data_IF_935351402243
#
_entry.id   IF_935351402243
#
_cell.length_a   1.000
_cell.length_b   1.000
_cell.length_c   1.000
_cell.angle_alpha   90.00
_cell.angle_beta   90.00
_cell.angle_gamma   90.00
#
_symmetry.space_group_name_H-M   'P 1'
#
loop_
_entity.id
_entity.type
_entity.pdbx_description
1 polymer ?
#
# COMPACT_ATOMS: atom_id res chain seq x y z
N UNK A 1 -6.27 -42.52 17.19
CA UNK A 1 -6.06 -42.22 16.34
C UNK A 1 -6.05 -40.61 16.09
N UNK A 2 -5.50 -39.74 16.71
CA UNK A 2 -5.91 -38.47 16.29
C UNK A 2 -5.13 -37.78 15.00
N UNK A 3 -5.98 -37.92 13.73
CA UNK A 3 -5.43 -36.84 12.61
C UNK A 3 -5.03 -35.60 12.76
N UNK A 4 -3.45 -35.66 13.56
CA UNK A 4 -3.33 -33.60 13.69
C UNK A 4 -3.43 -33.05 11.95
N UNK A 5 -4.46 -32.71 11.88
CA UNK A 5 -4.54 -31.70 10.45
C UNK A 5 -3.35 -31.00 10.64
N UNK A 6 -2.12 -31.09 9.43
CA UNK A 6 -1.13 -29.87 9.40
C UNK A 6 -2.32 -28.93 8.83
N UNK A 7 -1.64 -27.91 10.02
CA UNK A 7 -2.17 -26.15 9.04
C UNK A 7 -1.03 -26.01 8.29
N UNK A 8 -1.05 -26.33 7.02
CA UNK A 8 -0.55 -25.83 5.73
C UNK A 8 -0.37 -24.28 5.82
N UNK A 9 0.34 -23.71 6.50
CA UNK A 9 0.64 -22.40 6.32
C UNK A 9 1.07 -21.51 5.20
N UNK A 10 -0.05 -20.91 4.07
CA UNK A 10 0.39 -20.65 2.63
C UNK A 10 1.11 -19.27 3.27
N UNK A 11 2.57 -19.24 2.82
CA UNK A 11 3.00 -17.83 3.39
C UNK A 11 3.18 -17.37 1.79
N UNK A 12 2.43 -15.78 1.76
CA UNK A 12 2.18 -15.85 0.50
C UNK A 12 3.42 -13.89 0.99
N UNK A 13 3.82 -14.30 -0.02
CA UNK A 13 5.17 -12.32 -0.53
C UNK A 13 3.76 -11.47 -0.98
N UNK A 14 3.03 -10.91 -0.94
CA UNK A 14 2.11 -9.71 -0.99
C UNK A 14 2.60 -8.86 -2.00
N UNK A 15 4.44 -8.63 -1.99
CA UNK A 15 4.62 -7.55 -2.55
C UNK A 15 5.51 -8.55 -4.04
N UNK A 16 5.48 -9.59 -3.66
CA UNK A 16 6.05 -10.68 -4.87
C UNK A 16 6.58 -9.56 -6.67
N UNK A 17 5.36 -8.93 -6.65
CA UNK A 17 5.09 -8.36 -8.47
C UNK A 17 4.82 -7.16 -8.04
N UNK A 18 5.16 -6.89 -6.95
CA UNK A 18 5.05 -4.82 -6.97
C UNK A 18 5.70 -4.24 -7.80
N UNK A 19 4.86 -3.87 -8.31
CA UNK A 19 5.25 -2.39 -9.26
C UNK A 19 4.15 -1.22 -9.36
N UNK A 20 4.98 -0.12 -8.88
CA UNK A 20 4.38 1.01 -8.42
C UNK A 20 4.64 2.31 -9.59
N UNK A 21 3.45 3.11 -9.57
CA UNK A 21 3.27 4.29 -10.60
C UNK A 21 2.47 5.18 -9.60
N UNK A 22 3.02 6.44 -9.78
CA UNK A 22 2.38 7.76 -9.79
C UNK A 22 1.95 8.66 -10.74
N UNK A 23 0.70 8.68 -10.75
CA UNK A 23 -0.13 9.25 -11.76
C UNK A 23 -0.86 10.56 -11.58
N UNK A 24 -0.68 12.02 -11.88
CA UNK A 24 -1.06 13.08 -11.50
C UNK A 24 -2.76 13.36 -12.74
N UNK A 25 -3.48 13.48 -12.16
CA UNK A 25 -4.75 13.89 -12.77
C UNK A 25 -5.32 15.32 -12.08
N UNK A 26 -5.60 16.55 -12.97
CA UNK A 26 -5.53 18.09 -12.34
C UNK A 26 -5.08 18.03 -10.72
N UNK A 27 -5.81 18.13 -9.50
CA UNK A 27 -5.01 18.06 -8.18
C UNK A 27 -5.15 16.94 -7.96
N UNK A 28 -5.68 15.54 -8.44
CA UNK A 28 -5.15 14.34 -7.41
C UNK A 28 -4.00 13.39 -8.06
N UNK A 29 -3.50 13.27 -6.92
CA UNK A 29 -2.17 11.95 -7.25
C UNK A 29 -2.67 10.47 -6.72
N UNK A 30 -2.67 9.88 -8.36
CA UNK A 30 -3.22 8.28 -7.75
C UNK A 30 -2.37 7.45 -7.84
N UNK A 31 -1.85 6.85 -6.69
CA UNK A 31 -0.74 5.73 -6.27
C UNK A 31 -1.29 4.57 -7.04
N UNK A 32 -0.76 3.82 -8.06
CA UNK A 32 -1.15 3.03 -8.57
C UNK A 32 0.01 1.87 -8.14
N UNK A 33 -0.84 0.61 -7.95
CA UNK A 33 0.45 -0.30 -8.01
C UNK A 33 -0.86 -1.87 -7.89
N UNK A 34 0.44 -2.95 -8.22
CA UNK A 34 0.19 -4.21 -8.43
C UNK A 34 0.14 -5.24 -7.46
N UNK A 35 -0.46 -6.00 -6.84
CA UNK A 35 0.39 -6.53 -5.60
C UNK A 35 0.15 -7.97 -6.12
N UNK A 36 0.88 -9.32 -5.20
CA UNK A 36 0.46 -10.72 -5.68
C UNK A 36 -1.08 -11.30 -6.12
N UNK A 37 -1.89 -12.04 -6.36
CA UNK A 37 -2.96 -12.03 -6.58
C UNK A 37 -3.45 -12.71 -4.94
N UNK A 38 -3.93 -12.37 -4.08
CA UNK A 38 -4.72 -12.95 -2.79
C UNK A 38 -5.86 -12.21 -2.69
N UNK A 39 -6.50 -13.12 -1.24
CA UNK A 39 -8.10 -12.54 -0.66
C UNK A 39 -7.58 -11.31 0.42
N UNK A 40 -6.50 -10.12 0.01
CA UNK A 40 -6.55 -9.40 1.28
C UNK A 40 -7.64 -8.79 1.53
N UNK A 41 -8.11 -8.25 3.07
CA UNK A 41 -8.95 -7.97 3.15
C UNK A 41 -9.09 -6.59 3.14
N UNK A 42 -8.12 -5.63 3.25
CA UNK A 42 -7.72 -4.10 3.08
C UNK A 42 -6.43 -4.34 2.54
N UNK A 43 -6.50 -3.03 1.70
CA UNK A 43 -4.96 -2.52 1.01
C UNK A 43 -5.19 -1.31 0.98
N UNK A 44 -4.08 -0.67 1.14
CA UNK A 44 -4.11 1.13 1.42
C UNK A 44 -2.94 1.59 1.10
N UNK A 45 -2.30 2.68 1.20
CA UNK A 45 -0.94 3.14 0.93
C UNK A 45 -1.06 4.66 2.30
N UNK A 46 -0.43 4.38 3.06
CA UNK A 46 0.29 5.58 3.89
C UNK A 46 1.58 6.32 3.20
N UNK A 47 1.18 7.77 3.41
CA UNK A 47 1.74 9.12 2.83
C UNK A 47 2.34 9.55 4.17
N UNK A 48 3.60 10.36 3.89
CA UNK A 48 4.32 11.41 4.71
C UNK A 48 4.67 12.27 4.11
N UNK A 49 5.20 13.45 4.79
CA UNK A 49 6.42 14.46 4.33
C UNK A 49 7.83 13.31 4.48
N UNK A 50 8.26 12.94 5.03
CA UNK A 50 9.31 12.07 5.80
C UNK A 50 9.50 10.68 5.87
N UNK A 51 10.62 10.09 5.85
CA UNK A 51 10.94 8.46 6.19
C UNK A 51 10.74 8.46 7.36
N UNK A 52 11.58 9.25 8.21
CA UNK A 52 10.69 9.29 9.80
C UNK A 52 9.30 9.31 10.12
N UNK A 53 8.68 9.40 9.66
CA UNK A 53 6.84 9.61 9.90
C UNK A 53 7.01 8.26 9.77
N UNK A 54 7.39 7.65 8.63
CA UNK A 54 6.65 6.04 8.21
C UNK A 54 7.15 5.19 9.48
N UNK A 55 8.67 5.16 9.68
CA UNK A 55 9.24 4.77 10.47
C UNK A 55 8.61 4.79 12.10
N UNK A 56 7.84 6.15 12.46
CA UNK A 56 7.39 6.18 13.54
C UNK A 56 5.67 6.05 13.66
N UNK A 57 5.64 5.81 12.27
CA UNK A 57 3.72 5.74 12.35
C UNK A 57 3.18 6.78 12.78
N UNK A 58 4.10 8.15 12.21
CA UNK A 58 3.59 9.49 13.04
C UNK A 58 2.98 10.27 11.72
N UNK A 59 1.96 11.17 11.69
CA UNK A 59 1.59 12.35 11.05
C UNK A 59 1.27 12.12 9.50
N UNK A 60 0.58 10.92 9.24
CA UNK A 60 0.72 10.05 8.25
C UNK A 60 -1.13 9.94 7.62
N UNK A 61 -1.18 10.67 6.22
CA UNK A 61 -1.86 10.27 5.33
C UNK A 61 -2.25 9.22 4.89
N UNK A 62 -3.32 8.36 5.62
CA UNK A 62 -3.42 6.89 5.43
C UNK A 62 -5.10 7.22 4.20
N UNK A 63 -4.70 6.14 2.76
CA UNK A 63 -5.77 6.47 2.15
C UNK A 63 -5.84 4.53 1.52
N UNK A 64 -6.80 3.89 2.03
CA UNK A 64 -7.59 2.93 1.05
C UNK A 64 -7.79 2.70 -0.64
N UNK A 65 -6.98 1.80 -0.67
CA UNK A 65 -6.94 1.74 -2.26
C UNK A 65 -7.89 1.20 -2.60
N UNK A 66 -8.69 1.22 -3.87
CA UNK A 66 -9.49 0.65 -4.56
C UNK A 66 -8.69 -0.58 -5.53
N UNK A 67 -9.55 -1.44 -5.61
CA UNK A 67 -9.27 -2.26 -7.48
C UNK A 67 -9.93 -1.68 -8.27
N UNK A 68 -8.86 -1.56 -9.00
CA UNK A 68 -8.84 -0.78 -10.56
C UNK A 68 -8.71 -1.78 -11.78
N UNK A 69 -8.05 -3.40 -11.48
CA UNK A 69 -7.78 -4.18 -12.39
C UNK A 69 -7.36 -5.12 -11.84
N UNK A 70 -7.18 -6.66 -12.34
CA UNK A 70 -6.83 -7.94 -12.19
C UNK A 70 -5.77 -7.64 -11.02
N UNK A 71 -5.65 -7.77 -9.44
CA UNK A 71 -5.26 -7.20 -8.42
C UNK A 71 -3.90 -6.10 -8.51
N UNK A 72 -4.11 -5.15 -9.38
CA UNK A 72 -4.54 -3.68 -9.57
C UNK A 72 -4.89 -2.61 -8.48
N UNK A 73 -4.37 -1.68 -7.48
CA UNK A 73 -4.73 -0.87 -7.08
C UNK A 73 -4.80 0.32 -6.80
N UNK A 74 -5.34 1.66 -6.89
CA UNK A 74 -5.24 2.74 -6.71
C UNK A 74 -5.47 3.37 -5.43
N UNK A 75 -4.55 4.16 -4.79
CA UNK A 75 -4.96 5.06 -3.57
C UNK A 75 -5.13 6.62 -3.76
N UNK A 76 -5.86 7.37 -4.14
CA UNK A 76 -6.11 8.92 -4.35
C UNK A 76 -6.07 9.66 -3.30
N UNK A 77 -4.76 10.37 -3.72
CA UNK A 77 -4.70 11.72 -2.51
C UNK A 77 -4.98 13.07 -3.17
N UNK A 78 -5.61 14.05 -2.54
CA UNK A 78 -5.91 15.23 -3.08
C UNK A 78 -5.18 16.75 -2.21
N UNK A 79 -5.27 17.69 -2.58
CA UNK A 79 -5.17 18.79 -1.64
C UNK A 79 -3.11 18.27 -1.04
N UNK A 80 -2.35 17.72 -1.70
CA UNK A 80 -0.74 17.32 -1.59
C UNK A 80 -0.42 19.10 -1.78
N UNK A 81 0.69 19.60 -1.26
CA UNK A 81 1.39 20.33 -1.65
C UNK A 81 2.35 20.32 -2.44
N UNK A 82 2.52 21.70 -3.73
CA UNK A 82 3.06 21.51 -4.84
C UNK A 82 4.46 21.58 -4.56
N UNK A 83 5.14 21.00 -5.31
CA UNK A 83 6.55 20.77 -5.69
C UNK A 83 7.47 20.49 -3.77
N UNK A 84 6.73 19.57 -3.59
CA UNK A 84 6.95 19.17 -2.09
C UNK A 84 7.38 17.29 -2.58
N UNK A 85 8.61 16.47 -1.81
CA UNK A 85 8.84 15.60 -1.70
C UNK A 85 7.99 14.72 -0.84
N UNK A 86 6.92 13.72 -1.49
CA UNK A 86 6.36 12.62 -0.29
C UNK A 86 7.13 11.06 -0.53
N UNK A 87 6.97 10.59 0.70
CA UNK A 87 7.10 9.19 1.18
C UNK A 87 6.15 8.22 1.51
N UNK A 88 5.85 7.46 0.47
CA UNK A 88 4.85 6.24 0.97
C UNK A 88 5.38 4.41 1.11
N UNK A 89 4.22 4.02 1.63
CA UNK A 89 4.24 2.75 1.87
C UNK A 89 2.87 2.28 1.97
N UNK A 90 3.01 1.07 0.79
CA UNK A 90 1.35 -0.01 0.84
C UNK A 90 1.61 -0.75 1.97
N UNK A 91 0.35 -0.87 2.45
CA UNK A 91 0.06 -1.77 3.05
C UNK A 91 -0.91 -2.44 3.11
N UNK A 92 -0.86 -3.69 3.23
CA UNK A 92 -1.86 -4.94 3.46
C UNK A 92 -2.29 -5.27 4.72
N UNK A 93 -3.56 -6.34 4.34
CA UNK A 93 -4.06 -6.93 5.73
C UNK A 93 -4.73 -8.06 5.14
N UNK A 94 -4.32 -9.03 6.16
CA UNK A 94 -4.87 -10.45 4.96
C UNK A 94 -6.43 -10.52 5.65
N UNK A 95 -6.99 -11.45 5.13
CA UNK A 95 -8.79 -11.97 5.41
C UNK A 95 -8.42 -12.78 6.88
N UNK A 96 -7.64 -13.31 7.38
CA UNK A 96 -7.12 -14.43 8.45
C UNK A 96 -6.56 -13.63 9.54
N UNK A 97 -6.12 -12.73 9.70
CA UNK A 97 -5.24 -11.21 10.38
C UNK A 97 -5.59 -10.55 10.71
N UNK A 98 -5.52 -9.46 11.90
CA UNK A 98 -5.52 -8.16 11.63
C UNK A 98 -4.25 -7.58 11.44
N UNK A 99 -3.03 -8.42 11.20
CA UNK A 99 -2.05 -7.73 11.15
C UNK A 99 -1.68 -6.94 9.97
N UNK A 100 -1.25 -5.88 9.75
CA UNK A 100 -0.70 -4.83 8.54
C UNK A 100 0.90 -5.33 7.99
N UNK A 101 1.02 -5.85 6.91
CA UNK A 101 2.33 -5.91 5.90
C UNK A 101 2.54 -4.73 5.07
N UNK A 102 3.68 -4.41 5.22
CA UNK A 102 4.37 -3.20 4.81
C UNK A 102 5.15 -3.87 3.59
N UNK A 103 5.23 -2.46 2.68
CA UNK A 103 6.50 -3.07 1.57
C UNK A 103 7.30 -1.64 1.68
N UNK A 104 8.74 -1.91 0.52
CA UNK A 104 9.53 -1.12 1.13
C UNK A 104 9.01 0.69 0.80
N UNK A 105 9.69 1.43 1.38
CA UNK A 105 8.96 3.36 1.25
C UNK A 105 9.98 3.33 -0.26
N UNK A 106 8.80 3.87 -0.41
CA UNK A 106 9.37 4.65 -1.95
C UNK A 106 8.66 6.49 -1.82
N UNK A 107 9.08 7.32 -2.61
CA UNK A 107 9.28 8.69 -2.63
C UNK A 107 8.27 9.21 -4.24
N UNK A 108 7.93 10.02 -4.37
CA UNK A 108 7.13 10.82 -5.32
C UNK A 108 7.37 12.18 -5.14
N UNK A 109 7.70 13.27 -6.14
CA UNK A 109 7.90 15.09 -5.95
C UNK A 109 6.60 14.92 -6.85
N UNK A 110 5.71 15.71 -5.79
CA UNK A 110 4.27 16.53 -6.59
C UNK A 110 5.17 17.76 -7.45
N UNK A 111 4.25 17.92 -8.72
CA UNK A 111 4.43 18.83 -9.69
C UNK A 111 4.16 20.32 -9.12
N UNK A 112 4.90 21.03 -9.99
CA UNK A 112 4.57 22.87 -9.93
C UNK A 112 3.19 23.08 -9.54
#
# INVERSE_FOLDING_TARGET
MGCKKEVVEVSVDAFAQLNTEVKQTQNTYNIQFTLQEYAYKEVGVRLGTSKDMLHKNLNLTLQIANLIGSNKYGAFFNSLKVNEVYYYQIYVKDSASAKEVYSDVFSFTTNP
#
